data_IF_665311706877
#
_entry.id   IF_665311706877
#
_cell.length_a   1.000
_cell.length_b   1.000
_cell.length_c   1.000
_cell.angle_alpha   90.00
_cell.angle_beta   90.00
_cell.angle_gamma   90.00
#
_symmetry.space_group_name_H-M   'P 1'
#
loop_
_entity.id
_entity.type
_entity.pdbx_description
1 polymer ?
#
# COMPACT_ATOMS: atom_id res chain seq x y z
N UNK A 1 -3.42 -18.34 35.67
CA UNK A 1 -3.01 -19.00 34.18
C UNK A 1 -3.13 -17.64 33.63
N UNK A 2 -2.04 -16.88 33.15
CA UNK A 2 -1.92 -15.09 32.76
C UNK A 2 -1.47 -15.99 31.30
N UNK A 3 -2.43 -15.81 30.44
CA UNK A 3 -1.82 -15.65 29.48
C UNK A 3 -1.26 -14.10 28.60
N UNK A 4 -0.47 -13.46 28.79
CA UNK A 4 0.02 -12.00 28.51
C UNK A 4 0.32 -12.48 27.10
N UNK A 5 -0.82 -12.32 25.92
CA UNK A 5 -0.72 -11.68 24.40
C UNK A 5 0.01 -10.89 24.26
N UNK A 6 1.48 -10.86 24.18
CA UNK A 6 2.53 -9.98 23.88
C UNK A 6 2.11 -9.22 22.00
N UNK A 7 1.05 -7.94 22.23
CA UNK A 7 0.78 -7.70 21.20
C UNK A 7 2.25 -6.70 20.74
N UNK A 8 2.81 -7.33 19.82
CA UNK A 8 4.18 -6.53 19.56
C UNK A 8 4.10 -5.51 18.62
N UNK A 9 4.78 -4.45 19.12
CA UNK A 9 4.26 -2.91 17.95
C UNK A 9 5.80 -3.15 17.67
N UNK A 10 5.76 -2.63 15.77
CA UNK A 10 6.99 -2.63 15.26
C UNK A 10 6.86 -1.57 14.45
N UNK A 11 8.21 -0.86 14.41
CA UNK A 11 8.09 0.55 13.57
C UNK A 11 8.86 0.09 12.06
N UNK A 12 8.40 0.51 11.05
CA UNK A 12 9.39 0.56 9.88
C UNK A 12 9.76 1.68 9.07
N UNK A 13 10.65 1.69 8.42
CA UNK A 13 10.86 3.01 7.33
C UNK A 13 11.42 2.42 5.94
N UNK A 14 11.23 2.51 4.93
CA UNK A 14 11.78 2.11 3.86
C UNK A 14 11.84 4.00 2.82
N UNK A 15 13.28 3.90 2.77
CA UNK A 15 13.78 4.72 1.63
C UNK A 15 14.27 4.55 0.78
N UNK A 16 14.52 5.20 -0.82
CA UNK A 16 14.87 5.25 -1.92
C UNK A 16 14.54 3.81 -2.65
N UNK A 17 13.21 3.49 -2.53
CA UNK A 17 12.68 2.65 -3.00
C UNK A 17 12.51 2.74 -4.85
N UNK A 18 13.23 2.33 -6.04
CA UNK A 18 13.10 2.39 -7.15
C UNK A 18 11.61 1.47 -7.43
N UNK A 19 10.57 2.60 -8.25
CA UNK A 19 9.61 1.47 -8.35
C UNK A 19 10.11 1.22 -9.97
N UNK A 20 10.70 1.64 -10.94
CA UNK A 20 11.65 1.63 -11.91
C UNK A 20 11.49 -0.22 -12.08
N UNK A 21 12.04 -0.48 -11.16
CA UNK A 21 11.78 -2.00 -11.07
C UNK A 21 10.56 -3.00 -11.30
N UNK A 22 8.72 -2.33 -11.69
CA UNK A 22 8.24 -2.26 -11.63
C UNK A 22 7.76 -1.91 -13.40
N UNK A 23 7.52 -2.79 -14.69
CA UNK A 23 6.61 -2.05 -15.50
C UNK A 23 5.50 -1.34 -15.37
N UNK A 24 5.81 -0.16 -16.26
CA UNK A 24 4.09 1.22 -16.04
C UNK A 24 4.43 2.21 -15.34
N UNK A 25 4.91 1.84 -13.95
CA UNK A 25 5.11 2.94 -13.03
C UNK A 25 6.63 3.34 -12.66
N UNK A 26 7.31 4.76 -12.65
CA UNK A 26 8.25 5.08 -12.20
C UNK A 26 8.45 6.01 -10.75
N UNK A 27 9.43 6.46 -10.18
CA UNK A 27 9.31 7.27 -8.89
C UNK A 27 10.59 6.47 -7.93
N UNK A 28 11.01 7.50 -7.01
CA UNK A 28 11.32 7.24 -5.79
C UNK A 28 10.43 7.21 -4.51
N UNK A 29 10.08 6.17 -3.84
CA UNK A 29 9.24 5.84 -2.86
C UNK A 29 10.26 5.86 -1.29
N UNK A 30 9.44 6.94 -0.62
CA UNK A 30 9.83 6.34 0.90
C UNK A 30 8.63 6.06 1.66
N UNK A 31 8.60 5.32 2.88
CA UNK A 31 7.27 4.47 3.48
C UNK A 31 7.92 5.19 4.37
N UNK A 32 6.76 5.26 5.45
CA UNK A 32 7.33 4.76 7.10
C UNK A 32 5.50 4.23 7.68
N UNK A 33 6.09 3.34 8.56
CA UNK A 33 4.71 3.08 9.36
C UNK A 33 4.70 1.73 10.68
N UNK A 34 3.78 1.31 10.97
CA UNK A 34 4.22 0.44 12.42
C UNK A 34 3.27 -0.67 11.81
N UNK A 35 3.08 -2.16 12.34
CA UNK A 35 3.09 -2.87 12.63
C UNK A 35 2.25 -3.23 13.75
N UNK A 36 0.82 -4.10 14.01
CA UNK A 36 0.93 -4.36 15.58
C UNK A 36 0.35 -5.73 15.02
N UNK A 37 0.52 -6.47 16.20
CA UNK A 37 -0.49 -7.76 15.93
C UNK A 37 0.20 -9.26 16.11
N UNK A 38 -0.28 -10.23 15.25
CA UNK A 38 -0.08 -11.76 15.32
C UNK A 38 0.14 -12.09 13.49
N UNK A 39 1.22 -12.50 13.54
CA UNK A 39 2.07 -12.95 12.04
C UNK A 39 0.47 -13.25 11.12
N UNK A 40 -0.44 -14.17 11.34
CA UNK A 40 -1.65 -14.19 10.56
C UNK A 40 -2.75 -13.27 10.81
N UNK A 41 -2.51 -12.18 11.43
CA UNK A 41 -3.47 -10.79 11.27
C UNK A 41 -2.95 -9.96 11.65
N UNK A 42 -1.69 -9.06 10.85
CA UNK A 42 -0.85 -8.04 11.29
C UNK A 42 -1.77 -6.85 10.85
N UNK A 43 -1.97 -5.70 11.95
CA UNK A 43 -2.03 -4.69 11.48
C UNK A 43 -1.18 -3.55 10.67
N UNK A 44 -1.14 -2.88 9.97
CA UNK A 44 -0.24 -1.86 8.97
C UNK A 44 -1.06 -0.97 9.08
N UNK A 45 -0.74 0.34 9.55
CA UNK A 45 -0.88 1.58 9.07
C UNK A 45 0.85 2.51 8.99
N UNK A 46 0.35 3.50 7.58
CA UNK A 46 1.95 3.68 7.14
C UNK A 46 1.33 4.77 6.39
N UNK A 47 2.12 5.50 5.43
CA UNK A 47 2.37 6.40 4.72
C UNK A 47 3.22 6.47 3.81
N UNK A 48 3.29 6.89 2.19
CA UNK A 48 4.14 6.85 1.01
C UNK A 48 4.50 8.11 0.80
N UNK A 49 5.31 8.58 0.24
CA UNK A 49 6.04 9.72 -0.52
C UNK A 49 6.58 9.73 -1.62
N UNK A 50 6.33 10.20 -3.03
CA UNK A 50 7.52 10.16 -3.95
C UNK A 50 7.08 11.37 -4.42
N UNK A 51 8.19 12.31 -4.55
CA UNK A 51 7.97 13.54 -5.18
C UNK A 51 8.13 13.22 -6.99
N UNK A 52 8.14 12.48 -7.81
CA UNK A 52 8.70 11.69 -8.98
C UNK A 52 7.67 10.81 -9.74
N UNK A 53 6.78 10.38 -8.98
CA UNK A 53 5.60 9.38 -9.49
C UNK A 53 5.42 9.19 -10.90
N UNK A 54 5.26 8.63 -11.32
CA UNK A 54 5.14 8.74 -12.93
C UNK A 54 4.02 7.05 -13.42
N UNK A 55 3.39 7.62 -14.32
CA UNK A 55 3.00 6.01 -15.40
C UNK A 55 3.80 6.04 -16.83
N UNK A 56 4.57 5.55 -16.86
CA UNK A 56 5.87 5.31 -18.00
C UNK A 56 4.75 5.46 -19.24
N UNK A 57 3.77 5.33 -19.50
CA UNK A 57 3.25 5.70 -20.76
C UNK A 57 2.58 7.18 -21.01
N UNK A 58 3.18 7.87 -20.16
CA UNK A 58 2.83 9.29 -19.62
C UNK A 58 4.13 10.09 -19.29
N UNK A 59 4.49 11.15 -20.14
CA UNK A 59 5.85 11.74 -20.06
C UNK A 59 5.88 12.96 -18.56
N UNK A 60 4.43 12.96 -17.46
CA UNK A 60 4.41 13.41 -16.38
C UNK A 60 4.57 12.78 -15.26
N UNK A 61 5.33 13.51 -14.20
CA UNK A 61 5.99 13.32 -13.12
C UNK A 61 5.13 13.90 -12.13
N UNK A 62 4.63 13.68 -11.39
CA UNK A 62 3.43 14.21 -9.84
C UNK A 62 4.18 13.37 -8.84
N UNK A 63 4.01 14.38 -7.87
CA UNK A 63 3.95 14.34 -6.40
C UNK A 63 2.92 13.47 -6.12
N UNK A 64 3.56 12.19 -5.20
CA UNK A 64 2.40 11.39 -4.73
C UNK A 64 2.44 11.15 -3.36
N UNK A 65 1.24 11.46 -2.61
CA UNK A 65 1.55 10.80 -1.17
C UNK A 65 0.33 9.73 -0.81
N UNK A 66 0.55 8.72 0.23
CA UNK A 66 -0.52 8.03 0.45
C UNK A 66 -0.40 8.07 1.80
N UNK A 67 -1.79 7.32 2.11
CA UNK A 67 -2.34 6.93 3.85
C UNK A 67 -2.81 5.49 3.87
N UNK A 68 -2.40 4.61 4.54
CA UNK A 68 -2.90 3.23 4.44
C UNK A 68 -3.31 2.50 5.74
N UNK A 69 -4.18 1.95 5.80
CA UNK A 69 -4.37 0.77 6.74
C UNK A 69 -4.60 -0.76 6.33
N UNK A 70 -4.05 -1.70 6.51
CA UNK A 70 -4.56 -2.97 6.21
C UNK A 70 -4.24 -3.73 7.00
N UNK A 71 -4.65 -4.92 6.90
CA UNK A 71 -4.22 -6.22 7.65
C UNK A 71 -4.01 -7.37 6.95
N UNK A 72 -2.23 -7.86 7.43
CA UNK A 72 -1.55 -8.77 6.39
C UNK A 72 -1.46 -9.79 7.00
N UNK A 73 -1.77 -11.38 6.56
CA UNK A 73 -1.51 -12.08 6.83
C UNK A 73 -0.09 -12.86 6.33
N UNK A 74 1.30 -12.57 7.00
CA UNK A 74 2.52 -12.82 7.07
C UNK A 74 2.82 -14.41 6.71
N UNK A 75 1.97 -15.14 6.77
CA UNK A 75 1.74 -16.90 6.15
C UNK A 75 1.64 -17.29 5.67
N UNK A 76 0.60 -15.95 4.65
CA UNK A 76 0.59 -16.63 2.84
C UNK A 76 0.87 -15.09 2.12
N UNK A 77 1.04 -14.07 2.69
CA UNK A 77 0.84 -12.97 1.86
C UNK A 77 -0.16 -12.28 1.95
N UNK A 78 -1.32 -13.01 1.72
CA UNK A 78 -2.75 -12.14 2.19
C UNK A 78 -2.93 -10.84 2.77
N UNK A 79 -3.60 -9.28 2.11
CA UNK A 79 -3.66 -8.07 2.62
C UNK A 79 -5.02 -7.69 2.11
N UNK A 80 -5.86 -7.61 3.05
CA UNK A 80 -6.74 -6.68 3.23
C UNK A 80 -6.63 -5.31 3.18
N UNK A 81 -6.82 -4.40 2.34
CA UNK A 81 -7.07 -3.09 2.40
C UNK A 81 -7.30 -2.25 2.65
N UNK A 82 -7.94 -2.27 3.93
CA UNK A 82 -9.03 -1.35 4.66
C UNK A 82 -9.17 0.24 4.31
N UNK A 83 -8.09 1.15 4.08
CA UNK A 83 -8.25 2.17 3.68
C UNK A 83 -6.84 2.48 2.85
N UNK A 84 -7.14 2.95 1.48
CA UNK A 84 -5.87 3.26 0.58
C UNK A 84 -6.52 4.70 0.68
N UNK A 85 -5.44 6.00 0.78
CA UNK A 85 -6.31 7.40 0.43
C UNK A 85 -5.01 7.89 -0.07
N UNK A 86 -4.71 8.29 -1.57
CA UNK A 86 -3.83 9.02 -2.26
C UNK A 86 -4.16 10.07 -2.86
N UNK A 87 -3.33 11.07 -3.24
CA UNK A 87 -2.75 12.44 -3.08
C UNK A 87 -1.93 12.89 -4.08
N UNK A 88 -2.30 13.47 -5.59
CA UNK A 88 -1.47 14.05 -6.24
C UNK A 88 -1.99 15.48 -6.98
N UNK A 89 -1.45 16.65 -6.55
CA UNK A 89 -2.01 17.85 -7.22
C UNK A 89 -3.83 17.82 -6.33
N UNK A 90 -4.37 18.34 -6.97
CA UNK A 90 -5.90 18.39 -6.51
C UNK A 90 -6.86 17.19 -6.14
N UNK A 91 -6.32 16.19 -7.00
CA UNK A 91 -6.91 14.83 -7.01
C UNK A 91 -6.91 14.14 -5.57
N UNK A 92 -7.81 13.42 -5.30
CA UNK A 92 -7.49 12.27 -4.11
C UNK A 92 -8.27 10.95 -4.98
N UNK A 93 -7.67 10.35 -4.37
CA UNK A 93 -8.44 8.73 -4.59
C UNK A 93 -8.41 7.64 -3.47
N UNK A 94 -9.36 6.88 -3.24
CA UNK A 94 -9.69 6.35 -2.08
C UNK A 94 -10.35 5.10 -2.81
N UNK A 95 -9.46 4.02 -2.23
CA UNK A 95 -9.89 2.66 -2.12
C UNK A 95 -9.85 2.03 -0.93
N UNK A 96 -10.87 0.69 -1.30
CA UNK A 96 -10.64 -0.33 0.00
C UNK A 96 -11.06 -1.92 -1.08
N UNK A 97 -9.89 -2.63 -0.86
CA UNK A 97 -9.52 -3.71 -1.37
C UNK A 97 -8.64 -5.18 -0.69
N UNK A 98 -8.70 -5.74 -2.20
CA UNK A 98 -7.20 -6.96 -1.51
C UNK A 98 -6.32 -7.40 -2.42
N UNK A 99 -5.58 -7.99 -1.96
CA UNK A 99 -4.50 -8.73 -2.83
C UNK A 99 -4.45 -10.11 -2.05
N UNK A 100 -4.43 -10.84 -2.98
CA UNK A 100 -4.87 -12.55 -2.49
C UNK A 100 -5.00 -13.31 -3.74
N UNK A 101 -4.56 -14.69 -3.13
CA UNK A 101 -4.03 -15.69 -3.78
C UNK A 101 -6.04 -16.22 -4.58
N UNK A 102 -6.26 -15.92 -5.95
CA UNK A 102 -7.15 -16.49 -6.32
C UNK A 102 -7.32 -18.65 -7.35
N UNK A 103 -8.27 -18.91 -7.10
CA UNK A 103 -8.54 -20.27 -7.09
C UNK A 103 -8.12 -20.38 -9.38
N UNK A 104 -7.20 -21.19 -9.03
CA UNK A 104 -6.75 -21.45 -10.58
C UNK A 104 -5.25 -20.88 -11.29
N UNK A 105 -5.21 -19.64 -10.23
CA UNK A 105 -4.60 -18.50 -10.74
C UNK A 105 -2.81 -18.46 -9.95
N UNK A 106 -1.89 -18.46 -10.74
CA UNK A 106 -0.31 -18.55 -10.02
C UNK A 106 -0.32 -17.33 -9.33
N UNK A 107 -0.10 -16.89 -7.96
CA UNK A 107 0.46 -15.49 -7.60
C UNK A 107 -0.61 -14.87 -7.05
N UNK A 108 -1.12 -13.77 -6.52
CA UNK A 108 -1.77 -12.78 -6.03
C UNK A 108 -2.38 -11.70 -7.14
N UNK A 109 -3.48 -12.12 -6.71
CA UNK A 109 -4.20 -10.92 -7.29
C UNK A 109 -4.96 -9.80 -6.66
N UNK A 110 -4.31 -8.43 -7.59
CA UNK A 110 -5.10 -7.26 -6.59
C UNK A 110 -6.23 -6.85 -6.98
N UNK A 111 -6.98 -6.46 -6.00
CA UNK A 111 -8.29 -6.38 -6.40
C UNK A 111 -8.79 -4.60 -5.58
N UNK A 112 -8.70 -3.79 -6.60
CA UNK A 112 -8.87 -2.34 -6.07
C UNK A 112 -10.10 -1.51 -6.52
N UNK A 113 -11.15 -1.44 -6.26
CA UNK A 113 -12.13 -0.76 -6.18
C UNK A 113 -11.54 0.76 -5.99
N UNK A 114 -11.65 1.75 -6.64
CA UNK A 114 -11.20 3.19 -6.92
C UNK A 114 -12.64 4.11 -6.95
N UNK A 115 -12.51 4.91 -6.23
CA UNK A 115 -13.25 6.33 -6.31
C UNK A 115 -12.25 7.28 -6.11
N UNK A 116 -12.60 8.25 -7.43
CA UNK A 116 -11.89 9.31 -7.58
C UNK A 116 -12.56 10.81 -7.55
N UNK A 117 -12.18 11.64 -6.53
CA UNK A 117 -12.76 12.79 -6.14
C UNK A 117 -11.32 13.90 -6.32
N UNK A 118 -12.32 15.20 -7.43
CA UNK A 118 -11.46 16.28 -7.81
C UNK A 118 -10.57 15.60 -8.83
N UNK A 119 -10.77 14.63 -9.73
CA UNK A 119 -10.05 14.25 -10.75
C UNK A 119 -9.95 15.03 -12.24
N UNK A 120 -9.07 15.10 -12.67
CA UNK A 120 -8.93 16.10 -14.33
C UNK A 120 -8.44 14.39 -14.87
N UNK A 121 -8.95 14.14 -15.78
CA UNK A 121 -8.50 13.14 -16.81
C UNK A 121 -7.97 13.86 -18.29
#
# INVERSE_FOLDING_TARGET
MIRLKHKSLALYTFRQANLGAFRGIGGILSSGGKFQGMLKHLGVEGSTDMLDFEVTSSALKVRLSTQFRAFVNATNGDVELREVSAHFGNTTIVSEGSIAAQPGQKGQTASLPMVVREGRI
#
